data_IF_147793551360
#
_entry.id   IF_147793551360
#
_cell.length_a   1.000
_cell.length_b   1.000
_cell.length_c   1.000
_cell.angle_alpha   90.00
_cell.angle_beta   90.00
_cell.angle_gamma   90.00
#
_symmetry.space_group_name_H-M   'P 1'
#
loop_
_entity.id
_entity.type
_entity.pdbx_description
1 polymer ?
#
# COMPACT_ATOMS: atom_id res chain seq x y z
N UNK A 1 -4.22 15.03 -5.09
CA UNK A 1 -5.45 15.09 -4.17
C UNK A 1 -5.87 16.50 -4.13
N UNK A 2 -5.19 17.72 -4.51
CA UNK A 2 -5.39 18.82 -4.80
C UNK A 2 -6.75 18.85 -5.82
N UNK A 3 -6.70 18.62 -7.10
CA UNK A 3 -7.62 18.64 -7.76
C UNK A 3 -9.19 17.67 -7.71
N UNK A 4 -8.87 16.66 -6.32
CA UNK A 4 -9.94 15.90 -6.18
C UNK A 4 -10.68 16.62 -5.09
N UNK A 5 -9.86 17.45 -4.41
CA UNK A 5 -10.76 18.12 -2.99
C UNK A 5 -10.97 19.49 -3.64
N UNK A 6 -11.10 20.08 -4.67
CA UNK A 6 -11.33 21.28 -5.76
C UNK A 6 -13.05 20.51 -6.45
N UNK A 7 -12.87 19.71 -6.90
CA UNK A 7 -13.78 19.09 -7.38
C UNK A 7 -15.07 18.11 -6.58
N UNK A 8 -14.80 18.35 -4.98
CA UNK A 8 -15.86 17.15 -4.16
C UNK A 8 -16.17 16.03 -4.63
N UNK A 9 -15.74 14.94 -5.36
CA UNK A 9 -16.38 13.46 -5.62
C UNK A 9 -16.76 12.86 -4.71
N UNK A 10 -17.98 12.70 -4.37
CA UNK A 10 -18.33 11.68 -3.75
C UNK A 10 -17.85 10.52 -2.90
N UNK A 11 -16.70 10.31 -3.64
CA UNK A 11 -15.62 9.12 -2.98
C UNK A 11 -14.50 9.27 -4.35
N UNK A 12 -13.24 8.68 -3.75
CA UNK A 12 -12.60 8.59 -4.31
C UNK A 12 -11.54 7.06 -4.13
N UNK A 13 -11.42 6.08 -5.27
CA UNK A 13 -10.81 4.83 -5.43
C UNK A 13 -9.23 4.96 -5.62
N UNK A 14 -8.36 4.62 -5.12
CA UNK A 14 -6.51 4.92 -5.57
C UNK A 14 -6.58 3.18 -5.80
N UNK A 15 -6.38 3.03 -6.67
CA UNK A 15 -5.84 1.43 -7.29
C UNK A 15 -4.73 1.28 -8.02
N UNK A 16 -3.96 0.41 -7.70
CA UNK A 16 -2.08 0.51 -7.67
C UNK A 16 -1.41 -0.85 -7.64
N UNK A 17 -0.63 -1.24 -8.27
CA UNK A 17 0.64 -1.88 -8.66
C UNK A 17 1.37 -2.00 -7.26
N UNK A 18 2.18 -2.92 -6.96
CA UNK A 18 2.83 -2.98 -5.43
C UNK A 18 3.67 -1.81 -5.28
N UNK A 19 4.77 -1.53 -6.25
CA UNK A 19 5.46 -0.28 -5.79
C UNK A 19 4.77 1.15 -5.61
N UNK A 20 3.69 1.55 -6.95
CA UNK A 20 3.56 2.82 -6.63
C UNK A 20 2.85 2.44 -5.39
N UNK A 21 2.15 1.16 -5.13
CA UNK A 21 0.99 1.01 -3.79
C UNK A 21 2.38 1.00 -2.66
N UNK A 22 3.31 0.69 -2.41
CA UNK A 22 3.75 1.05 -1.14
C UNK A 22 4.50 2.11 -0.58
N UNK A 23 5.48 3.19 -2.06
CA UNK A 23 5.12 4.30 -2.08
C UNK A 23 3.84 4.97 -1.21
N UNK A 24 2.36 5.16 -1.56
CA UNK A 24 1.58 5.77 -1.15
C UNK A 24 1.35 4.73 0.28
N UNK A 25 1.47 4.07 0.45
CA UNK A 25 1.20 3.22 1.71
C UNK A 25 2.23 3.88 3.28
N UNK A 26 3.55 4.11 2.13
CA UNK A 26 4.69 4.69 3.17
C UNK A 26 4.36 6.82 3.01
N UNK A 27 3.03 6.82 2.72
CA UNK A 27 2.85 8.19 2.81
C UNK A 27 3.60 9.56 1.47
N UNK A 28 4.27 8.42 0.16
CA UNK A 28 4.70 9.43 -0.28
C UNK A 28 3.72 9.13 -1.47
N UNK A 29 3.22 10.57 -2.13
CA UNK A 29 1.72 10.71 -2.42
C UNK A 29 2.18 10.95 -4.31
N UNK A 30 3.84 11.42 -4.23
CA UNK A 30 4.14 11.34 -5.92
C UNK A 30 5.00 10.41 -5.59
N UNK A 31 4.25 9.33 -7.05
CA UNK A 31 4.01 7.98 -7.05
C UNK A 31 5.85 7.51 -8.12
N UNK A 32 6.41 8.88 -8.87
CA UNK A 32 7.19 8.81 -9.55
C UNK A 32 8.20 8.13 -9.49
N UNK A 33 9.01 7.11 -10.36
CA UNK A 33 9.75 6.32 -9.66
C UNK A 33 11.07 6.85 -9.23
N UNK A 34 11.22 8.07 -10.01
CA UNK A 34 12.50 9.09 -9.48
C UNK A 34 12.48 10.05 -8.01
N UNK A 35 11.44 10.14 -7.93
CA UNK A 35 10.96 10.98 -6.30
C UNK A 35 11.36 10.17 -4.96
N UNK A 36 11.46 8.87 -4.82
CA UNK A 36 12.34 8.01 -3.91
C UNK A 36 11.94 6.58 -3.97
N UNK A 37 12.56 5.68 -3.43
CA UNK A 37 12.94 4.23 -3.64
C UNK A 37 11.47 3.89 -2.69
N UNK A 38 11.11 2.89 -3.00
CA UNK A 38 10.74 2.20 -1.97
C UNK A 38 10.56 2.06 -0.46
N UNK A 39 10.13 2.20 0.66
CA UNK A 39 10.64 1.93 1.82
C UNK A 39 10.12 0.90 2.42
N UNK A 40 11.63 -0.31 1.85
CA UNK A 40 11.73 -1.44 2.40
C UNK A 40 11.54 -1.96 4.02
N UNK A 41 12.08 -0.80 5.01
CA UNK A 41 11.80 -0.44 6.20
C UNK A 41 10.73 -0.49 7.13
N UNK A 42 9.72 0.40 6.14
CA UNK A 42 8.34 0.47 6.44
C UNK A 42 7.63 -0.73 5.81
N UNK A 43 7.77 -1.77 4.50
CA UNK A 43 7.20 -2.62 4.36
C UNK A 43 7.70 -3.83 5.77
N UNK A 44 8.65 -3.56 5.98
CA UNK A 44 9.08 -4.93 7.24
C UNK A 44 8.61 -4.53 8.43
N UNK A 45 8.14 -3.15 8.52
CA UNK A 45 7.02 -3.34 10.09
C UNK A 45 5.55 -3.70 9.68
N UNK A 46 4.89 -3.32 8.29
CA UNK A 46 4.17 -3.52 8.04
C UNK A 46 3.77 -5.38 8.04
N UNK A 47 4.89 -6.37 7.62
CA UNK A 47 4.82 -7.58 7.55
C UNK A 47 4.62 -8.06 9.32
N UNK A 48 5.93 -7.31 10.02
CA UNK A 48 6.10 -7.46 11.66
C UNK A 48 4.39 -7.53 11.92
N UNK A 49 3.85 -6.57 11.79
CA UNK A 49 2.14 -6.14 12.26
C UNK A 49 1.61 -7.75 11.45
N UNK A 50 1.72 -7.74 10.22
CA UNK A 50 0.58 -9.21 9.76
C UNK A 50 1.25 -10.44 10.79
N UNK A 51 2.16 -10.49 11.09
CA UNK A 51 3.24 -11.62 11.96
C UNK A 51 3.88 -12.67 10.94
N UNK A 52 4.67 -11.55 9.96
CA UNK A 52 5.54 -12.51 9.21
C UNK A 52 6.99 -13.04 9.77
N UNK A 53 7.46 -14.46 9.81
CA UNK A 53 8.68 -14.71 9.83
C UNK A 53 9.47 -13.67 10.04
N UNK A 54 10.56 -13.83 11.35
CA UNK A 54 11.54 -12.62 11.05
C UNK A 54 12.65 -12.61 9.93
N UNK A 55 12.93 -14.15 9.37
CA UNK A 55 13.70 -14.25 8.28
C UNK A 55 13.12 -13.73 7.30
N UNK A 56 12.10 -13.83 6.78
CA UNK A 56 11.03 -12.59 5.51
C UNK A 56 11.53 -11.12 6.03
N UNK A 57 11.32 -10.84 6.89
CA UNK A 57 11.42 -9.50 7.68
C UNK A 57 12.72 -8.97 7.48
N UNK A 58 13.78 -9.72 7.68
CA UNK A 58 15.24 -9.18 7.16
C UNK A 58 15.49 -9.24 5.65
N UNK A 59 15.12 -10.07 5.25
CA UNK A 59 14.98 -10.15 3.79
C UNK A 59 14.04 -9.27 2.72
N UNK A 60 12.94 -8.59 3.87
CA UNK A 60 12.12 -7.64 2.73
C UNK A 60 13.27 -5.96 3.05
N UNK A 61 13.71 -5.98 4.61
CA UNK A 61 14.64 -5.04 4.38
C UNK A 61 16.28 -4.87 3.53
N UNK A 62 16.23 -5.49 3.17
CA UNK A 62 17.41 -5.59 1.61
C UNK A 62 17.07 -5.84 1.06
N UNK A 63 15.96 -5.49 0.09
CA UNK A 63 15.35 -5.99 -1.03
C UNK A 63 15.32 -4.20 -1.67
N UNK A 64 15.55 -4.71 -2.92
CA UNK A 64 15.98 -3.77 -4.02
C UNK A 64 14.12 -3.10 -4.83
N UNK A 65 13.16 -4.35 -4.60
CA UNK A 65 12.54 -4.77 -5.78
C UNK A 65 11.12 -4.67 -5.36
N UNK A 66 10.27 -4.12 -4.93
CA UNK A 66 8.75 -4.36 -4.52
C UNK A 66 8.17 -4.91 -4.95
N UNK A 67 8.69 -6.13 -6.08
CA UNK A 67 7.79 -7.06 -6.71
C UNK A 67 8.30 -8.15 -6.20
N UNK A 68 9.79 -8.37 -5.44
CA UNK A 68 10.14 -9.56 -5.14
C UNK A 68 9.58 -9.82 -3.86
N UNK A 69 9.63 -8.68 -2.83
CA UNK A 69 8.68 -8.76 -1.57
C UNK A 69 7.26 -9.41 -1.89
N UNK A 70 6.73 -8.86 -2.48
CA UNK A 70 5.19 -9.19 -2.69
C UNK A 70 4.65 -10.78 -3.05
N UNK A 71 5.87 -10.87 -3.83
CA UNK A 71 5.98 -12.32 -4.07
C UNK A 71 6.03 -13.11 -3.40
N UNK A 72 7.35 -12.98 -2.25
CA UNK A 72 7.49 -13.72 -1.10
C UNK A 72 6.94 -13.82 -0.16
N UNK A 73 5.84 -12.66 0.20
CA UNK A 73 5.14 -12.39 0.63
C UNK A 73 3.82 -13.45 0.38
N UNK A 74 3.12 -13.54 -0.59
CA UNK A 74 2.33 -14.25 -1.20
C UNK A 74 2.39 -15.80 -1.00
N UNK A 75 3.57 -16.13 -0.57
CA UNK A 75 3.89 -17.60 -0.13
C UNK A 75 3.54 -18.01 0.84
N UNK A 76 3.25 -16.89 2.16
CA UNK A 76 3.25 -16.92 3.61
C UNK A 76 1.80 -17.14 3.89
N UNK A 77 1.65 -18.04 4.87
CA UNK A 77 0.45 -18.06 5.24
C UNK A 77 -0.24 -16.49 5.92
N UNK A 78 0.00 -15.81 6.75
CA UNK A 78 -0.09 -14.12 7.00
C UNK A 78 -0.35 -13.25 5.63
N UNK A 79 0.03 -13.66 4.31
CA UNK A 79 -0.25 -12.92 3.26
C UNK A 79 -1.34 -11.81 3.14
N UNK A 80 -2.29 -12.62 3.48
CA UNK A 80 -3.66 -11.58 3.47
C UNK A 80 -3.39 -10.20 4.61
N UNK A 81 -2.80 -10.47 5.82
CA UNK A 81 -2.98 -9.99 6.87
C UNK A 81 -1.80 -9.25 6.45
N UNK A 82 -0.98 -8.93 5.73
CA UNK A 82 0.12 -8.22 5.36
C UNK A 82 -0.78 -7.33 4.42
N UNK A 83 -1.15 -7.81 3.17
CA UNK A 83 -2.18 -7.02 2.24
C UNK A 83 -3.00 -5.62 2.95
N UNK A 84 -3.85 -6.27 3.43
CA UNK A 84 -5.02 -5.44 4.38
C UNK A 84 -4.02 -4.63 5.37
N UNK A 85 -3.05 -4.97 6.26
CA UNK A 85 -2.59 -3.61 7.01
C UNK A 85 -1.92 -2.47 6.21
N UNK A 86 -1.18 -3.13 5.00
CA UNK A 86 -0.39 -2.38 3.77
C UNK A 86 -1.93 -1.19 3.17
N UNK A 87 -2.91 -1.71 2.91
CA UNK A 87 -4.25 -1.14 2.05
C UNK A 87 -4.84 -0.35 3.34
N UNK A 88 -4.51 -0.69 4.64
CA UNK A 88 -5.25 0.17 5.44
C UNK A 88 -3.93 1.75 5.90
N UNK A 89 -2.72 1.27 5.55
CA UNK A 89 -2.12 2.23 5.54
C UNK A 89 -2.16 3.47 4.36
N UNK A 90 -2.11 2.90 3.24
CA UNK A 90 -2.41 3.66 1.85
C UNK A 90 -3.46 4.20 2.69
N UNK A 91 -4.91 3.88 2.50
CA UNK A 91 -5.82 4.46 2.99
C UNK A 91 -5.61 5.42 4.02
N UNK A 92 -5.23 5.50 5.18
CA UNK A 92 -4.85 6.51 5.76
C UNK A 92 -4.13 7.96 5.07
N UNK A 93 -2.83 7.61 4.35
CA UNK A 93 -2.23 8.44 4.27
C UNK A 93 -3.16 9.20 2.87
N UNK A 94 -3.81 8.80 1.80
CA UNK A 94 -4.30 9.65 1.15
C UNK A 94 -6.06 10.16 1.45
N UNK A 95 -6.46 9.51 2.97
CA UNK A 95 -7.30 10.25 4.26
C UNK A 95 -6.89 11.58 4.38
N UNK A 96 -5.60 11.87 5.26
CA UNK A 96 -5.10 12.74 5.17
C UNK A 96 -5.02 13.71 4.31
N UNK A 97 -4.44 13.61 3.13
CA UNK A 97 -4.12 14.01 2.26
C UNK A 97 -5.72 14.39 1.72
N UNK A 98 -6.84 13.76 1.81
CA UNK A 98 -8.22 14.43 0.78
C UNK A 98 -8.48 15.35 2.32
N UNK A 99 -7.95 15.34 3.69
CA UNK A 99 -8.41 16.57 4.37
C UNK A 99 -10.05 16.21 5.08
N UNK A 100 -10.48 15.17 4.56
CA UNK A 100 -12.08 14.57 5.27
C UNK A 100 -12.91 15.39 4.00
N UNK A 101 -12.56 15.49 2.96
CA UNK A 101 -13.36 16.51 1.83
C UNK A 101 -14.37 15.57 1.51
N UNK A 102 -13.72 14.22 0.95
CA UNK A 102 -14.32 13.04 0.54
C UNK A 102 -14.06 11.77 0.90
N UNK A 103 -14.90 10.91 1.53
CA UNK A 103 -14.08 9.45 1.74
C UNK A 103 -13.03 8.69 0.37
N UNK A 104 -12.26 7.99 0.88
CA UNK A 104 -11.33 7.38 0.10
C UNK A 104 -11.36 5.66 0.65
N UNK A 105 -11.10 5.11 -0.81
CA UNK A 105 -10.55 3.85 -0.81
C UNK A 105 -8.98 3.79 -1.20
N UNK A 106 -8.66 2.17 -0.59
CA UNK A 106 -7.12 2.13 -1.24
C UNK A 106 -7.22 0.39 -2.12
N UNK A 107 -7.15 0.27 -3.52
CA UNK A 107 -6.92 -1.27 -3.59
C UNK A 107 -5.83 -1.33 -4.16
N UNK A 108 -5.63 -3.00 -3.51
CA UNK A 108 -3.97 -3.04 -4.18
C UNK A 108 -3.89 -4.20 -4.96
N UNK A 109 -3.55 -3.93 -5.78
CA UNK A 109 -3.46 -5.05 -7.15
C UNK A 109 -2.13 -6.40 -7.36
N UNK A 110 -2.12 -6.90 -8.28
CA UNK A 110 -0.78 -8.02 -8.33
C UNK A 110 -0.57 -7.25 -10.30
N UNK A 111 0.36 -7.60 -10.23
CA UNK A 111 0.71 -7.39 -11.84
C UNK A 111 -0.23 -8.51 -13.02
N UNK A 112 -1.12 -9.67 -12.15
CA UNK A 112 -1.59 -10.60 -13.14
C UNK A 112 -2.80 -9.65 -13.51
N UNK A 113 -3.22 -8.58 -12.58
CA UNK A 113 -4.69 -7.88 -12.12
C UNK A 113 -5.50 -8.71 -10.98
N UNK A 114 -5.41 -9.45 -10.26
CA UNK A 114 -5.71 -9.66 -9.06
C UNK A 114 -5.38 -8.76 -7.99
N UNK A 115 -7.19 -8.56 -7.49
CA UNK A 115 -7.17 -8.00 -5.97
C UNK A 115 -6.80 -8.78 -5.17
N UNK A 116 -5.60 -7.83 -4.70
CA UNK A 116 -4.53 -8.49 -3.03
C UNK A 116 -5.82 -7.92 -1.87
N UNK A 117 -5.86 -6.82 -2.06
CA UNK A 117 -6.82 -6.21 -0.75
C UNK A 117 -7.44 -5.22 -0.82
N UNK A 118 -8.41 -4.25 -0.15
CA UNK A 118 -9.10 -3.43 -0.02
C UNK A 118 -9.09 -2.59 1.37
N UNK A 119 -9.18 -1.36 1.35
CA UNK A 119 -9.74 -0.75 2.40
C UNK A 119 -10.27 0.90 2.45
N UNK A 120 -11.15 0.87 3.36
CA UNK A 120 -11.83 1.85 3.00
C UNK A 120 -13.04 2.41 2.22
N UNK A 121 -13.76 0.88 1.94
CA UNK A 121 -14.91 0.47 1.29
C UNK A 121 -16.14 0.65 2.74
N UNK A 122 -17.19 1.19 2.65
CA UNK A 122 -18.35 1.24 3.25
C UNK A 122 -18.53 -0.68 3.46
N UNK A 123 -18.41 -0.92 4.56
CA UNK A 123 -18.88 -1.88 5.44
C UNK A 123 -20.02 -1.69 6.31
#
# INVERSE_FOLDING_TARGET
MAYCRRSRPERVTFGALPGKFAKVAAGQLETHSDEGPVDFAFLSEVGAAAGLPQTLLDNIRTSTMAREVFARVKEQPAHQGFFQQLCLSAQRSLARAAQGVFPVEAVLFDFDGTMLARAGSDD
#
